data_IF_839159162022
#
_entry.id   IF_839159162022
#
_cell.length_a   1.000
_cell.length_b   1.000
_cell.length_c   1.000
_cell.angle_alpha   90.00
_cell.angle_beta   90.00
_cell.angle_gamma   90.00
#
_symmetry.space_group_name_H-M   'P 1'
#
loop_
_entity.id
_entity.type
_entity.pdbx_description
1 polymer ?
#
# COMPACT_ATOMS: atom_id res chain seq x y z
N UNK A 1 -18.35 -10.27 -3.95
CA UNK A 1 -17.82 -9.13 -4.14
C UNK A 1 -19.19 -8.25 -4.79
N UNK A 2 -20.00 -8.56 -5.35
CA UNK A 2 -21.18 -7.84 -6.20
C UNK A 2 -22.06 -7.45 -4.78
N UNK A 3 -21.83 -6.87 -4.20
CA UNK A 3 -23.01 -6.38 -3.04
C UNK A 3 -23.30 -5.16 -3.01
N UNK A 4 -24.23 -4.79 -2.80
CA UNK A 4 -24.81 -3.26 -2.85
C UNK A 4 -24.23 -2.71 -1.61
N UNK A 5 -24.19 -3.35 -0.11
CA UNK A 5 -23.87 -2.34 0.81
C UNK A 5 -21.93 -3.02 0.86
N UNK A 6 -21.12 -2.35 1.14
CA UNK A 6 -19.72 -2.08 0.92
C UNK A 6 -19.35 -3.00 2.47
N UNK A 7 -20.16 -2.86 3.11
CA UNK A 7 -19.79 -3.54 4.24
C UNK A 7 -19.73 -4.99 4.53
N UNK A 8 -20.54 -5.61 3.69
CA UNK A 8 -21.02 -7.02 3.94
C UNK A 8 -20.04 -8.01 2.25
N UNK A 9 -19.06 -6.66 1.91
CA UNK A 9 -18.28 -7.31 0.55
C UNK A 9 -17.17 -8.05 1.17
N UNK A 10 -16.84 -9.09 0.73
CA UNK A 10 -15.21 -10.14 0.86
C UNK A 10 -14.46 -9.07 0.63
N UNK A 11 -13.17 -9.07 1.45
CA UNK A 11 -11.86 -8.36 1.83
C UNK A 11 -11.02 -9.42 0.39
N UNK A 12 -10.18 -8.81 0.59
CA UNK A 12 -8.93 -9.13 -0.12
C UNK A 12 -8.30 -10.90 0.01
N UNK A 13 -8.36 -10.73 1.52
CA UNK A 13 -7.77 -12.17 2.08
C UNK A 13 -8.83 -13.08 2.01
N UNK A 14 -10.36 -12.87 2.49
CA UNK A 14 -11.12 -13.56 2.56
C UNK A 14 -11.50 -14.15 1.33
N UNK A 15 -11.11 -13.39 -0.02
CA UNK A 15 -11.42 -13.79 -1.91
C UNK A 15 -10.28 -14.81 -2.25
N UNK A 16 -9.13 -14.55 -1.36
CA UNK A 16 -7.79 -15.29 -1.72
C UNK A 16 -8.09 -16.74 -1.23
N UNK A 17 -8.83 -16.71 0.07
CA UNK A 17 -8.97 -17.81 0.70
C UNK A 17 -10.25 -18.68 0.37
N UNK A 18 -11.03 -18.40 -0.79
CA UNK A 18 -12.39 -18.63 -1.22
C UNK A 18 -12.14 -20.46 -2.55
N UNK A 19 -12.67 -21.69 -2.09
CA UNK A 19 -12.17 -22.74 -2.90
C UNK A 19 -12.41 -22.64 -4.39
N UNK A 20 -12.68 -21.25 -4.82
CA UNK A 20 -12.41 -21.50 -6.80
C UNK A 20 -11.08 -21.46 -6.76
N UNK A 21 -10.14 -20.18 -5.86
CA UNK A 21 -8.79 -20.25 -5.88
C UNK A 21 -7.51 -21.18 -5.57
N UNK A 22 -8.37 -22.30 -4.46
CA UNK A 22 -7.45 -23.33 -3.99
C UNK A 22 -6.52 -23.99 -4.52
N UNK A 23 -6.61 -23.81 -5.77
CA UNK A 23 -5.58 -24.51 -6.89
C UNK A 23 -4.35 -23.60 -6.93
N UNK A 24 -4.39 -21.91 -6.77
CA UNK A 24 -3.25 -21.02 -6.05
C UNK A 24 -2.97 -20.67 -5.36
N UNK A 25 -3.78 -20.68 -4.22
CA UNK A 25 -4.06 -19.97 -3.09
C UNK A 25 -2.40 -20.74 -2.08
N UNK A 26 -1.32 -20.13 -1.68
CA UNK A 26 -0.33 -20.22 -0.71
C UNK A 26 -0.47 -19.15 0.51
N UNK A 27 -0.84 -18.98 1.53
CA UNK A 27 -0.55 -18.15 2.67
C UNK A 27 0.62 -17.87 2.94
N UNK A 28 1.21 -18.72 2.82
CA UNK A 28 3.17 -18.41 2.80
C UNK A 28 3.73 -17.48 1.89
N UNK A 29 3.11 -17.70 0.33
CA UNK A 29 3.67 -16.86 -0.37
C UNK A 29 2.25 -15.11 -0.13
N UNK A 30 1.81 -14.95 0.19
CA UNK A 30 0.51 -13.80 0.15
C UNK A 30 1.07 -12.69 1.57
N UNK A 31 2.09 -11.96 1.45
CA UNK A 31 2.47 -11.75 2.29
C UNK A 31 1.69 -10.08 2.58
N UNK A 32 1.68 -9.60 3.74
CA UNK A 32 1.41 -8.44 3.74
C UNK A 32 1.75 -6.79 3.98
N UNK A 33 1.92 -5.56 3.02
CA UNK A 33 2.84 -4.62 3.73
C UNK A 33 2.69 -3.95 4.61
N UNK A 34 4.05 -4.06 5.40
CA UNK A 34 4.02 -2.89 6.42
C UNK A 34 2.79 -1.78 6.15
N UNK A 35 2.77 -0.97 7.57
CA UNK A 35 1.91 0.20 7.74
C UNK A 35 2.32 1.30 6.93
N UNK A 36 1.52 1.82 5.63
CA UNK A 36 2.34 2.95 5.52
C UNK A 36 1.60 4.39 5.84
N UNK A 37 2.37 4.83 6.52
CA UNK A 37 2.44 6.53 6.78
C UNK A 37 1.96 7.43 5.72
N UNK A 38 0.52 7.77 5.95
CA UNK A 38 0.08 8.77 5.04
C UNK A 38 -0.40 9.89 5.89
N UNK A 39 0.13 10.65 6.95
CA UNK A 39 -0.14 11.41 7.72
C UNK A 39 0.47 12.63 7.19
N UNK A 40 1.08 12.81 6.07
CA UNK A 40 1.31 14.07 4.76
C UNK A 40 -0.43 14.57 4.37
N UNK A 41 -1.01 13.34 3.83
CA UNK A 41 -2.48 13.85 3.69
C UNK A 41 -3.22 15.03 4.37
N UNK A 42 -2.90 14.91 5.67
CA UNK A 42 -3.47 15.83 6.26
C UNK A 42 -2.50 17.48 6.54
N UNK A 43 -1.85 17.59 6.22
CA UNK A 43 -0.78 18.95 5.92
C UNK A 43 -1.43 19.96 4.94
N UNK A 44 -1.59 21.16 5.21
CA UNK A 44 -1.63 22.36 4.12
C UNK A 44 -0.64 23.33 4.64
N UNK A 45 0.31 22.50 2.87
CA UNK A 45 1.33 22.86 2.79
C UNK A 45 1.60 23.56 1.65
N UNK A 46 2.11 24.99 1.09
CA UNK A 46 2.29 25.35 0.20
C UNK A 46 3.21 24.98 -0.53
N UNK A 47 3.16 25.08 -2.12
CA UNK A 47 3.55 24.54 -3.49
C UNK A 47 5.34 24.28 -3.24
N UNK A 48 5.92 25.51 -2.55
CA UNK A 48 7.44 24.93 -2.64
C UNK A 48 7.76 23.73 -1.29
N UNK A 49 7.20 24.26 -0.27
CA UNK A 49 7.22 22.94 0.83
C UNK A 49 7.21 21.59 0.12
N UNK A 50 5.78 21.07 -0.32
CA UNK A 50 5.61 20.27 -1.52
C UNK A 50 7.43 19.92 -2.23
N UNK A 51 7.59 20.98 -3.21
CA UNK A 51 8.61 20.19 -4.10
C UNK A 51 9.83 20.24 -2.98
N UNK A 52 10.10 20.71 -1.45
CA UNK A 52 11.24 20.28 -0.63
C UNK A 52 11.06 18.61 -0.34
N UNK A 53 9.55 18.60 0.13
CA UNK A 53 9.57 16.83 0.53
C UNK A 53 9.61 15.96 -0.37
N UNK A 54 9.49 16.30 -2.00
CA UNK A 54 9.65 15.25 -2.66
C UNK A 54 11.11 15.28 -3.34
N UNK A 55 11.75 16.57 -2.99
CA UNK A 55 13.14 16.55 -3.45
C UNK A 55 13.56 15.56 -2.35
N UNK A 56 13.32 15.64 -0.79
CA UNK A 56 13.93 14.89 -0.24
C UNK A 56 14.16 13.63 0.01
N UNK A 57 12.92 13.06 -0.75
CA UNK A 57 12.28 11.56 -0.86
C UNK A 57 13.32 11.12 -2.19
N UNK A 58 13.01 11.74 -3.22
CA UNK A 58 14.50 11.34 -4.07
C UNK A 58 15.87 11.11 -4.22
N UNK A 59 16.39 12.18 -3.30
CA UNK A 59 17.32 12.31 -2.40
C UNK A 59 17.17 11.09 -1.56
N UNK A 60 16.99 10.38 -0.88
CA UNK A 60 16.76 9.36 -0.03
C UNK A 60 16.82 8.16 -0.74
N UNK A 61 15.75 7.61 -1.88
CA UNK A 61 15.84 6.96 -2.87
C UNK A 61 17.21 6.97 -3.31
N UNK A 62 18.05 7.91 -4.40
CA UNK A 62 19.22 7.96 -4.84
C UNK A 62 20.35 7.45 -3.73
N UNK A 63 20.25 7.91 -1.95
CA UNK A 63 21.07 6.92 -1.52
C UNK A 63 21.30 5.42 -1.11
N UNK A 64 19.52 5.40 -0.71
CA UNK A 64 19.66 4.07 -0.62
C UNK A 64 20.01 2.96 -2.12
N UNK A 65 19.73 3.51 -3.22
CA UNK A 65 19.94 2.49 -4.31
C UNK A 65 22.30 2.50 -4.00
N UNK A 66 22.72 3.31 -3.73
CA UNK A 66 23.94 3.38 -4.24
C UNK A 66 24.59 2.75 -2.80
N UNK A 67 23.76 2.14 -1.82
CA UNK A 67 24.39 1.58 -1.00
C UNK A 67 24.71 0.23 -1.03
N UNK A 68 24.32 -0.55 -2.21
CA UNK A 68 23.90 -1.86 -2.67
C UNK A 68 25.14 -2.07 -3.28
#
# INVERSE_FOLDING_TARGET
>A
MLDLNTSTRLNATQALAHEYLKQYADPSDEPVAEKYDQSFEDLELDINQWKELVFNELEKYQHHQLAF
#
